data_IF_722879124538
#
_entry.id   IF_722879124538
#
_cell.length_a   1.000
_cell.length_b   1.000
_cell.length_c   1.000
_cell.angle_alpha   90.00
_cell.angle_beta   90.00
_cell.angle_gamma   90.00
#
_symmetry.space_group_name_H-M   'P 1'
#
loop_
_entity.id
_entity.type
_entity.pdbx_description
1 polymer ?
#
# COMPACT_ATOMS: atom_id res chain seq x y z
N UNK A 1 11.56 -18.00 -53.18
CA UNK A 1 11.29 -19.03 -52.17
C UNK A 1 11.30 -18.12 -51.01
N UNK A 2 10.70 -17.16 -50.55
CA UNK A 2 10.54 -16.29 -49.01
C UNK A 2 9.90 -17.10 -47.66
N UNK A 3 11.65 -17.67 -47.16
CA UNK A 3 11.50 -18.30 -45.97
C UNK A 3 10.96 -17.14 -45.02
N UNK A 4 9.44 -16.87 -44.55
CA UNK A 4 8.66 -16.10 -43.24
C UNK A 4 9.31 -16.48 -42.00
N UNK A 5 10.12 -15.70 -41.67
CA UNK A 5 10.32 -15.68 -40.04
C UNK A 5 9.63 -15.76 -39.21
N UNK A 6 9.37 -17.06 -38.95
CA UNK A 6 8.25 -17.38 -37.54
C UNK A 6 8.80 -16.19 -36.48
N UNK A 7 7.84 -14.77 -36.53
CA UNK A 7 7.95 -13.93 -35.25
C UNK A 7 8.40 -14.61 -34.01
N UNK A 8 9.41 -14.42 -32.63
CA UNK A 8 9.43 -14.77 -31.60
C UNK A 8 8.27 -14.34 -30.95
N UNK A 9 7.33 -15.98 -30.55
CA UNK A 9 6.28 -15.99 -29.74
C UNK A 9 6.77 -15.10 -27.95
N UNK A 10 6.75 -14.16 -27.76
CA UNK A 10 6.75 -13.69 -26.67
C UNK A 10 5.36 -13.74 -26.37
N UNK A 11 5.74 -14.81 -24.83
CA UNK A 11 5.02 -15.40 -23.95
C UNK A 11 4.24 -14.09 -22.96
N UNK A 12 2.94 -13.44 -23.39
CA UNK A 12 2.66 -12.47 -22.51
C UNK A 12 1.92 -12.89 -21.33
N UNK A 13 2.41 -12.46 -20.15
CA UNK A 13 1.70 -13.27 -19.15
C UNK A 13 0.26 -12.30 -18.62
N UNK A 14 -0.56 -12.89 -18.10
CA UNK A 14 -1.62 -11.82 -17.62
C UNK A 14 -1.99 -12.66 -16.02
N UNK A 15 -2.83 -11.16 -15.89
CA UNK A 15 -2.99 -11.24 -14.19
C UNK A 15 -4.65 -11.33 -14.41
N UNK A 16 -5.10 -12.43 -13.85
CA UNK A 16 -6.50 -12.81 -13.81
C UNK A 16 -7.20 -12.56 -12.24
N UNK A 17 -8.19 -11.86 -11.33
CA UNK A 17 -8.68 -11.79 -10.88
C UNK A 17 -10.23 -12.81 -10.35
N UNK A 18 -9.83 -13.96 -9.86
CA UNK A 18 -11.02 -14.94 -9.61
C UNK A 18 -12.06 -14.34 -8.46
N UNK A 19 -12.77 -14.67 -8.65
CA UNK A 19 -14.09 -14.58 -7.34
C UNK A 19 -14.36 -15.61 -6.84
N UNK A 20 -14.02 -15.84 -5.56
CA UNK A 20 -14.13 -17.15 -4.63
C UNK A 20 -15.38 -16.67 -3.55
N UNK A 21 -15.36 -17.78 -3.04
CA UNK A 21 -16.50 -17.68 -1.34
C UNK A 21 -15.48 -17.43 -0.78
N UNK A 22 -16.14 -16.02 0.15
CA UNK A 22 -15.35 -15.37 1.08
C UNK A 22 -15.07 -16.49 2.49
N UNK A 23 -14.17 -15.75 2.75
CA UNK A 23 -13.36 -16.47 4.16
C UNK A 23 -12.84 -17.65 3.20
N UNK A 24 -12.87 -18.61 2.32
CA UNK A 24 -12.41 -19.53 1.38
C UNK A 24 -11.29 -19.38 0.46
N UNK A 25 -10.64 -18.30 0.52
CA UNK A 25 -9.33 -17.82 -0.34
C UNK A 25 -8.68 -18.94 -0.14
N UNK A 26 -8.13 -19.34 1.06
CA UNK A 26 -6.92 -20.29 1.36
C UNK A 26 -7.59 -21.84 0.35
N UNK A 27 -8.58 -22.11 0.85
CA UNK A 27 -9.11 -23.32 0.08
C UNK A 27 -9.08 -23.71 -1.20
N UNK A 28 -9.35 -22.20 -2.00
CA UNK A 28 -9.27 -21.71 -3.47
C UNK A 28 -8.14 -22.08 -4.38
N UNK A 29 -6.88 -21.39 -3.10
CA UNK A 29 -6.01 -21.46 -3.65
C UNK A 29 -5.01 -22.81 -3.74
N UNK A 30 -5.56 -23.27 -2.67
CA UNK A 30 -5.28 -24.67 -2.63
C UNK A 30 -5.59 -25.75 -3.65
N UNK A 31 -6.98 -25.19 -3.78
CA UNK A 31 -7.39 -26.27 -4.86
C UNK A 31 -7.28 -26.32 -6.29
N UNK A 32 -7.01 -24.55 -6.98
CA UNK A 32 -6.17 -24.25 -8.27
C UNK A 32 -4.76 -24.99 -8.37
N UNK A 33 -3.87 -24.94 -7.13
CA UNK A 33 -2.77 -24.71 -7.31
C UNK A 33 -2.37 -26.65 -7.81
N UNK A 34 -3.17 -27.30 -6.60
CA UNK A 34 -2.97 -29.09 -6.80
C UNK A 34 -3.42 -29.24 -8.30
N UNK A 35 -4.75 -28.48 -9.10
CA UNK A 35 -5.25 -28.80 -9.90
C UNK A 35 -4.38 -28.43 -11.65
N UNK A 36 -3.52 -27.35 -11.07
CA UNK A 36 -2.46 -26.83 -12.14
C UNK A 36 -1.75 -27.64 -12.19
N UNK A 37 -1.10 -28.30 -11.71
CA UNK A 37 0.21 -29.37 -11.02
C UNK A 37 0.02 -30.85 -11.75
N UNK A 38 -1.34 -31.24 -11.28
CA UNK A 38 -2.09 -32.63 -11.88
C UNK A 38 -2.14 -32.28 -12.86
N UNK A 39 -2.86 -31.38 -13.94
CA UNK A 39 -2.55 -31.24 -14.89
C UNK A 39 -2.21 -30.89 -16.20
N UNK A 40 -0.88 -30.25 -15.38
CA UNK A 40 0.22 -29.48 -16.12
C UNK A 40 0.11 -28.42 -16.92
N UNK A 41 -1.07 -27.87 -16.09
CA UNK A 41 -1.58 -26.28 -17.12
C UNK A 41 -0.74 -25.26 -16.36
N UNK A 42 -0.58 -24.44 -17.61
CA UNK A 42 0.30 -23.48 -18.01
C UNK A 42 0.06 -22.05 -16.82
N UNK A 43 -0.30 -22.21 -15.59
CA UNK A 43 -0.48 -21.47 -14.44
C UNK A 43 1.12 -20.99 -14.02
N UNK A 44 1.10 -19.54 -13.60
CA UNK A 44 2.54 -19.17 -13.01
C UNK A 44 2.57 -19.19 -11.54
N UNK A 45 1.54 -18.58 -11.36
CA UNK A 45 1.27 -18.01 -9.54
C UNK A 45 -0.19 -17.87 -9.43
N UNK A 46 -0.62 -18.41 -8.02
CA UNK A 46 -1.92 -18.65 -7.61
C UNK A 46 -1.88 -17.92 -6.41
N UNK A 47 -2.70 -16.66 -5.75
CA UNK A 47 -2.03 -16.05 -4.55
C UNK A 47 -3.67 -15.49 -4.41
N UNK A 48 -3.67 -15.58 -2.87
CA UNK A 48 -4.27 -14.95 -2.09
C UNK A 48 -3.49 -13.70 -2.03
N UNK A 49 -4.05 -12.21 -2.18
CA UNK A 49 -3.18 -10.85 -1.82
C UNK A 49 -3.89 -10.22 -0.63
N UNK A 50 -3.63 -10.04 -0.11
CA UNK A 50 -3.52 -9.09 1.46
C UNK A 50 -4.63 -8.03 1.00
N UNK A 51 -5.63 -8.06 2.02
CA UNK A 51 -7.12 -7.37 2.12
C UNK A 51 -7.78 -7.47 1.29
N UNK A 52 -7.70 -8.40 0.20
CA UNK A 52 -8.93 -8.44 -1.29
C UNK A 52 -9.84 -9.77 -0.34
N UNK A 53 -10.86 -9.69 0.75
CA UNK A 53 -11.80 -10.90 0.47
C UNK A 53 -12.54 -10.77 -0.32
N UNK A 54 -12.82 -11.96 -0.67
CA UNK A 54 -13.63 -13.17 -1.58
C UNK A 54 -13.15 -12.90 -3.28
N UNK A 55 -11.90 -12.37 -3.44
CA UNK A 55 -11.30 -12.82 -4.43
C UNK A 55 -9.97 -13.65 -4.00
N UNK A 56 -9.15 -13.58 -5.56
CA UNK A 56 -7.59 -14.34 -5.39
C UNK A 56 -6.98 -13.62 -6.60
N UNK A 57 -5.76 -14.13 -6.52
CA UNK A 57 -5.21 -13.66 -7.89
C UNK A 57 -4.47 -14.42 -8.50
N UNK A 58 -4.90 -14.68 -9.83
CA UNK A 58 -4.17 -15.70 -10.74
C UNK A 58 -3.60 -15.75 -11.85
N UNK A 59 -2.47 -15.87 -12.48
CA UNK A 59 -1.20 -15.34 -13.32
C UNK A 59 -0.95 -16.23 -14.12
N UNK A 60 -1.41 -16.07 -15.61
CA UNK A 60 -1.32 -17.46 -16.60
C UNK A 60 -1.44 -16.93 -17.87
N UNK A 61 -0.99 -17.38 -18.95
CA UNK A 61 -0.51 -17.28 -20.40
C UNK A 61 -1.60 -16.62 -20.65
N UNK A 62 -2.99 -16.87 -21.15
CA UNK A 62 -4.33 -16.78 -21.43
C UNK A 62 -5.12 -16.73 -20.62
N UNK A 63 -6.95 -16.24 -20.77
CA UNK A 63 -8.27 -16.52 -20.41
C UNK A 63 -7.95 -17.72 -20.37
N UNK A 64 -8.01 -18.55 -21.38
CA UNK A 64 -8.22 -19.95 -21.35
C UNK A 64 -7.48 -21.34 -20.52
N UNK A 65 -6.55 -20.58 -20.38
CA UNK A 65 -5.72 -21.49 -19.72
C UNK A 65 -5.98 -21.09 -18.11
N UNK A 66 -6.49 -19.78 -17.67
CA UNK A 66 -6.96 -19.01 -16.32
C UNK A 66 -8.07 -19.55 -16.13
N UNK A 67 -9.15 -19.90 -17.20
CA UNK A 67 -10.56 -21.10 -17.04
C UNK A 67 -10.21 -22.01 -16.95
N UNK A 68 -9.24 -23.05 -17.57
CA UNK A 68 -8.97 -24.14 -17.30
C UNK A 68 -8.68 -24.44 -15.88
N UNK A 69 -7.69 -23.72 -15.32
CA UNK A 69 -7.10 -23.91 -13.84
C UNK A 69 -8.10 -23.43 -12.95
N UNK A 70 -9.31 -22.72 -13.26
CA UNK A 70 -10.31 -22.25 -11.78
C UNK A 70 -12.07 -23.26 -12.03
N UNK A 71 -12.02 -23.72 -13.25
CA UNK A 71 -13.14 -24.60 -13.98
C UNK A 71 -13.32 -25.72 -13.01
N UNK A 72 -14.83 -25.15 -12.56
CA UNK A 72 -15.84 -26.41 -11.61
C UNK A 72 -14.88 -27.10 -10.34
N UNK A 73 -14.02 -25.65 -9.53
CA UNK A 73 -13.44 -26.33 -8.14
C UNK A 73 -14.13 -25.53 -7.23
N UNK A 74 -14.47 -26.24 -6.12
CA UNK A 74 -15.53 -26.02 -4.75
C UNK A 74 -14.90 -24.50 -4.58
N UNK A 75 -15.24 -23.58 -4.12
CA UNK A 75 -15.41 -22.28 -3.42
C UNK A 75 -15.24 -21.10 -4.70
N UNK A 76 -14.75 -21.54 -6.27
CA UNK A 76 -14.19 -20.55 -6.85
C UNK A 76 -16.09 -20.52 -7.87
N UNK A 77 -16.08 -19.16 -7.89
CA UNK A 77 -17.09 -18.21 -8.75
C UNK A 77 -16.88 -17.97 -10.37
N UNK A 78 -15.48 -18.06 -10.51
CA UNK A 78 -15.15 -17.81 -12.00
C UNK A 78 -14.29 -16.40 -12.01
N UNK A 79 -13.51 -16.28 -13.15
CA UNK A 79 -13.07 -15.44 -13.04
C UNK A 79 -13.89 -13.78 -13.39
N UNK A 80 -13.40 -12.92 -13.02
CA UNK A 80 -13.84 -11.35 -13.29
C UNK A 80 -13.27 -10.51 -13.91
N UNK A 81 -14.00 -9.46 -15.02
CA UNK A 81 -13.25 -8.54 -15.69
C UNK A 81 -12.58 -8.85 -16.74
N UNK A 82 -11.19 -7.42 -17.16
CA UNK A 82 -10.53 -8.07 -17.91
C UNK A 82 -8.93 -8.16 -17.06
N UNK A 83 -7.74 -7.95 -17.55
CA UNK A 83 -6.51 -8.44 -17.02
C UNK A 83 -6.19 -7.41 -16.16
N UNK A 84 -5.86 -7.08 -15.13
CA UNK A 84 -4.93 -6.72 -14.37
C UNK A 84 -3.25 -6.04 -14.45
N UNK A 85 -2.95 -4.81 -14.89
CA UNK A 85 -1.35 -4.55 -14.32
C UNK A 85 -1.27 -4.83 -13.05
N UNK A 86 0.16 -5.63 -13.20
CA UNK A 86 0.82 -5.59 -11.79
C UNK A 86 0.56 -3.99 -11.14
N UNK A 87 0.84 -3.27 -11.39
CA UNK A 87 1.11 -1.94 -11.12
C UNK A 87 -0.07 -1.64 -9.95
N UNK A 88 -1.28 -2.34 -10.20
CA UNK A 88 -2.85 -2.10 -9.53
C UNK A 88 -3.07 -2.88 -8.36
N UNK A 89 -2.12 -4.21 -8.14
CA UNK A 89 -2.05 -5.03 -7.27
C UNK A 89 -0.98 -5.22 -6.16
N UNK A 90 -0.23 -4.11 -6.83
CA UNK A 90 1.62 -4.44 -6.10
C UNK A 90 1.66 -4.30 -4.45
N UNK A 91 0.84 -3.17 -4.17
CA UNK A 91 0.69 -2.98 -2.54
C UNK A 91 -0.22 -4.46 -2.24
N UNK A 92 -1.14 -4.98 -3.01
CA UNK A 92 -1.89 -6.10 -2.44
C UNK A 92 -0.88 -7.27 -2.06
N UNK A 93 0.17 -7.47 -2.83
CA UNK A 93 0.91 -8.46 -2.86
C UNK A 93 2.28 -8.64 -2.17
N UNK A 94 2.51 -7.11 -1.69
CA UNK A 94 3.89 -6.75 -0.86
C UNK A 94 3.63 -5.85 -0.35
N UNK A 95 3.04 -5.79 0.67
CA UNK A 95 2.27 -5.40 1.97
C UNK A 95 3.66 -5.11 2.68
N UNK A 96 3.05 -3.39 3.14
CA UNK A 96 4.54 -2.95 4.55
C UNK A 96 4.34 -3.51 5.29
N UNK A 97 5.15 -3.36 6.89
CA UNK A 97 4.85 -3.16 7.80
C UNK A 97 4.13 -2.46 8.36
N UNK A 98 3.84 -1.38 8.12
CA UNK A 98 3.21 -0.18 8.62
C UNK A 98 1.70 -0.27 8.26
N UNK A 99 1.47 -0.87 6.73
CA UNK A 99 -0.25 -1.65 6.60
C UNK A 99 -0.87 -2.35 7.26
N UNK A 100 0.27 -3.24 8.26
CA UNK A 100 -0.31 -4.33 9.03
C UNK A 100 -0.93 -3.70 10.53
N UNK A 101 -0.15 -2.56 10.75
CA UNK A 101 -0.26 -2.52 12.35
C UNK A 101 -0.76 -0.54 12.25
N UNK A 102 -2.09 -0.20 11.45
CA UNK A 102 -2.42 0.87 11.56
C UNK A 102 -3.40 0.82 13.01
N UNK A 103 -3.63 1.76 13.32
CA UNK A 103 -4.01 2.27 14.59
C UNK A 103 -5.08 3.41 14.92
N UNK A 104 -6.29 3.19 15.45
CA UNK A 104 -7.21 4.62 15.28
C UNK A 104 -5.93 5.42 16.17
N UNK A 105 -6.66 6.69 15.74
CA UNK A 105 -5.60 7.89 15.72
C UNK A 105 -4.74 8.43 14.53
N UNK A 106 -4.19 7.43 13.76
CA UNK A 106 -2.67 7.39 12.59
C UNK A 106 -3.13 8.21 11.74
N UNK A 107 -2.89 9.04 11.12
CA UNK A 107 -3.03 9.85 9.64
C UNK A 107 -2.37 9.05 9.10
N UNK A 108 -3.27 8.53 7.46
CA UNK A 108 -3.14 7.93 6.47
C UNK A 108 -3.60 8.91 5.28
N UNK A 109 -2.63 8.82 4.22
CA UNK A 109 -2.86 9.21 2.91
C UNK A 109 -3.79 8.07 2.10
N UNK A 110 -4.62 8.85 1.46
CA UNK A 110 -5.68 7.90 0.54
C UNK A 110 -4.76 7.74 -0.82
N UNK A 111 -4.84 5.93 -1.14
CA UNK A 111 -4.38 5.74 -2.59
C UNK A 111 -5.08 5.75 -3.32
N UNK A 112 -6.47 5.20 -3.04
CA UNK A 112 -7.78 4.73 -3.64
C UNK A 112 -7.90 6.04 -4.44
N UNK A 113 -8.86 5.33 -5.82
CA UNK A 113 -8.38 6.70 -6.61
C UNK A 113 -9.71 8.04 -6.67
N UNK A 114 -11.09 7.47 -5.71
CA UNK A 114 -11.45 8.64 -5.95
C UNK A 114 -11.16 9.95 -4.66
N UNK A 115 -10.26 9.08 -3.43
CA UNK A 115 -9.69 10.28 -2.53
C UNK A 115 -7.90 10.49 -2.87
N UNK A 116 -7.01 10.05 -3.83
CA UNK A 116 -5.95 9.33 -4.15
C UNK A 116 -5.47 11.36 -3.38
N UNK A 117 -4.59 10.91 -2.50
CA UNK A 117 -3.67 11.80 -2.26
C UNK A 117 -3.76 12.92 -0.79
N UNK A 118 -5.14 12.47 -0.70
CA UNK A 118 -5.85 13.05 0.71
C UNK A 118 -5.73 12.47 1.67
N UNK A 119 -5.21 13.47 3.01
CA UNK A 119 -4.80 13.24 4.55
C UNK A 119 -5.98 12.86 5.23
N UNK A 120 -6.08 11.87 5.92
CA UNK A 120 -7.03 11.35 6.56
C UNK A 120 -6.95 11.12 7.91
N UNK A 121 -7.78 10.60 9.57
CA UNK A 121 -7.23 10.75 10.30
C UNK A 121 -8.23 9.17 10.70
N UNK A 122 -7.52 7.76 11.27
CA UNK A 122 -8.16 6.56 11.20
C UNK A 122 -9.14 7.15 12.70
N UNK A 123 -10.40 6.82 12.53
CA UNK A 123 -11.49 6.96 14.02
C UNK A 123 -11.62 5.56 14.22
N UNK A 124 -12.00 4.34 13.48
CA UNK A 124 -12.35 3.29 13.87
C UNK A 124 -11.78 2.29 12.74
N UNK A 125 -11.41 1.28 12.98
CA UNK A 125 -10.79 0.28 12.51
C UNK A 125 -11.94 -1.01 12.59
N UNK A 126 -12.38 -2.21 11.38
CA UNK A 126 -13.03 -3.18 11.89
C UNK A 126 -11.66 -3.74 10.26
N UNK A 127 -11.22 -4.59 11.48
CA UNK A 127 -10.09 -5.83 11.20
C UNK A 127 -11.15 -7.22 9.97
N UNK A 128 -11.83 -7.53 10.70
CA UNK A 128 -12.90 -8.67 10.23
C UNK A 128 -13.61 -8.15 8.89
N UNK A 129 -13.81 -7.65 8.51
CA UNK A 129 -14.45 -6.78 7.02
C UNK A 129 -12.37 -5.94 6.59
N UNK A 130 -12.08 -5.80 6.77
CA UNK A 130 -10.66 -5.15 6.32
C UNK A 130 -11.01 -3.51 6.12
N UNK A 131 -11.78 -2.72 6.84
CA UNK A 131 -12.10 -1.57 6.47
C UNK A 131 -11.51 -0.59 7.81
N UNK A 132 -11.47 0.68 7.03
CA UNK A 132 -11.32 2.10 8.13
C UNK A 132 -12.10 2.56 8.00
N UNK A 133 -12.70 3.25 9.24
CA UNK A 133 -13.43 4.57 8.89
C UNK A 133 -12.79 5.64 9.53
N UNK A 134 -12.59 6.97 8.27
CA UNK A 134 -11.49 7.57 8.56
C UNK A 134 -12.44 8.80 8.62
N UNK A 135 -11.76 10.27 8.87
CA UNK A 135 -12.03 11.48 8.90
C UNK A 135 -11.07 12.25 7.94
N UNK A 136 -11.35 12.73 6.70
CA UNK A 136 -10.23 13.80 5.79
C UNK A 136 -10.17 15.09 6.42
N UNK A 137 -9.00 15.25 6.47
CA UNK A 137 -8.16 16.18 7.28
C UNK A 137 -8.58 17.45 6.87
N UNK A 138 -8.67 17.72 5.14
CA UNK A 138 -8.87 19.13 4.04
C UNK A 138 -10.08 19.52 4.60
N UNK A 139 -11.02 19.02 4.92
CA UNK A 139 -12.35 19.27 5.04
C UNK A 139 -12.97 20.17 6.27
N UNK A 140 -14.08 21.41 5.72
CA UNK A 140 -14.24 22.08 6.67
C UNK A 140 -15.35 21.82 7.79
N UNK A 141 -15.90 20.39 7.23
CA UNK A 141 -17.04 19.73 8.54
C UNK A 141 -16.30 18.44 8.07
N UNK A 142 -15.92 17.46 9.45
CA UNK A 142 -15.61 15.95 9.79
C UNK A 142 -16.60 15.29 9.32
N UNK A 143 -16.71 14.85 7.58
CA UNK A 143 -17.32 13.36 7.48
C UNK A 143 -16.48 12.27 7.30
N UNK A 144 -17.07 11.16 8.27
CA UNK A 144 -16.46 9.90 8.38
C UNK A 144 -17.18 9.20 6.92
N UNK A 145 -16.15 8.84 6.44
CA UNK A 145 -15.68 7.78 5.03
C UNK A 145 -15.01 6.55 5.29
N UNK A 146 -16.15 5.51 4.80
CA UNK A 146 -15.52 4.07 5.09
C UNK A 146 -14.89 3.54 4.23
N UNK A 147 -13.41 3.19 4.17
CA UNK A 147 -12.24 3.01 3.00
C UNK A 147 -11.51 1.41 3.41
N UNK A 148 -11.32 0.77 2.28
CA UNK A 148 -10.61 -0.13 2.80
C UNK A 148 -9.18 -0.37 3.37
N UNK A 149 -8.37 -0.85 4.26
CA UNK A 149 -7.13 -0.93 4.41
C UNK A 149 -6.30 -0.67 3.29
N UNK A 150 -6.35 -1.62 2.20
CA UNK A 150 -5.49 -1.62 1.26
C UNK A 150 -5.48 -0.75 0.40
N UNK A 151 -6.59 0.49 0.61
CA UNK A 151 -6.70 1.67 -0.27
C UNK A 151 -5.99 3.18 0.89
N UNK A 152 -5.28 2.85 1.71
CA UNK A 152 -4.01 3.63 2.57
C UNK A 152 -3.08 3.24 3.24
N UNK A 153 -2.51 4.05 3.24
CA UNK A 153 -0.95 3.96 3.48
C UNK A 153 -0.40 5.00 4.77
N UNK A 154 -0.27 4.63 5.79
CA UNK A 154 0.35 5.39 6.93
C UNK A 154 1.09 6.41 6.86
N UNK A 155 1.00 7.63 7.37
CA UNK A 155 1.82 8.72 6.79
C UNK A 155 2.54 9.41 8.21
N UNK A 156 1.79 9.08 9.08
CA UNK A 156 2.21 9.58 11.04
C UNK A 156 1.43 8.62 11.69
N UNK A 157 1.77 7.75 12.85
CA UNK A 157 1.23 7.28 14.07
C UNK A 157 1.01 8.23 14.93
N UNK A 158 0.05 7.86 15.74
CA UNK A 158 -0.31 8.53 17.32
C UNK A 158 0.46 8.64 18.11
N UNK A 159 1.44 7.76 18.48
CA UNK A 159 2.64 7.70 19.04
C UNK A 159 3.89 8.60 18.65
N UNK A 160 4.31 8.53 17.43
CA UNK A 160 4.90 9.43 17.07
C UNK A 160 5.59 10.83 17.66
N UNK A 161 4.15 11.43 18.09
CA UNK A 161 3.70 12.82 18.27
C UNK A 161 4.01 13.51 19.49
N UNK A 162 4.60 12.50 20.36
CA UNK A 162 5.25 13.11 21.97
C UNK A 162 6.86 13.26 21.55
N UNK A 163 7.89 13.75 21.04
CA UNK A 163 9.01 13.84 20.74
C UNK A 163 9.58 15.27 19.79
N UNK A 164 9.30 16.48 20.68
CA UNK A 164 9.28 17.33 19.91
C UNK A 164 10.72 17.82 21.28
N UNK A 165 12.12 17.14 21.26
CA UNK A 165 12.74 17.47 21.83
C UNK A 165 13.41 19.12 21.74
N UNK A 166 13.28 19.37 23.43
CA UNK A 166 13.42 20.93 23.92
C UNK A 166 14.71 22.02 23.45
N UNK A 167 14.08 23.22 23.29
CA UNK A 167 14.70 24.46 23.16
C UNK A 167 15.98 23.96 24.01
N UNK A 168 17.25 24.48 23.78
CA UNK A 168 18.62 25.19 24.11
C UNK A 168 19.12 25.40 23.33
N UNK A 169 19.66 26.78 23.83
CA UNK A 169 20.64 27.67 23.16
C UNK A 169 20.54 29.05 22.53
N UNK A 170 19.79 30.01 23.27
CA UNK A 170 20.71 31.00 23.21
C UNK A 170 21.30 31.83 24.39
N UNK A 171 22.67 31.15 24.66
CA UNK A 171 23.61 32.10 25.25
C UNK A 171 24.19 33.42 24.28
N UNK A 172 22.89 34.48 25.60
CA UNK A 172 23.38 35.98 25.00
C UNK A 172 25.02 36.09 25.18
N UNK A 173 25.88 36.41 24.17
CA UNK A 173 26.95 37.19 24.72
C UNK A 173 27.18 38.71 24.30
N UNK A 174 26.64 39.22 25.06
CA UNK A 174 26.51 40.60 24.39
C UNK A 174 28.14 41.48 24.24
N UNK A 175 28.06 41.96 23.16
CA UNK A 175 29.24 42.72 22.54
C UNK A 175 28.64 44.06 22.61
N UNK A 176 29.02 45.03 23.69
CA UNK A 176 28.91 46.57 23.44
C UNK A 176 30.73 47.00 23.75
N UNK A 177 31.07 47.84 22.13
CA UNK A 177 31.48 48.57 21.83
C UNK A 177 30.93 50.06 22.00
N UNK A 178 32.08 50.91 22.91
CA UNK A 178 32.51 51.95 22.60
C UNK A 178 32.50 52.96 23.60
N UNK A 179 34.08 53.45 23.92
CA UNK A 179 34.88 54.77 23.78
C UNK A 179 34.50 55.88 25.32
N UNK A 180 36.14 56.28 25.45
CA UNK A 180 36.44 57.16 25.55
C UNK A 180 36.42 58.38 26.93
N UNK A 181 37.60 57.98 27.30
CA UNK A 181 37.99 58.78 28.31
C UNK A 181 39.74 58.80 28.50
N UNK A 182 40.27 59.97 28.10
CA UNK A 182 41.75 60.82 28.41
C UNK A 182 42.13 60.98 30.00
N UNK A 183 43.08 60.22 30.17
CA UNK A 183 44.57 61.28 31.09
C UNK A 183 45.81 60.82 31.11
N UNK A 184 46.12 61.16 30.64
CA UNK A 184 47.42 62.19 31.05
C UNK A 184 48.55 61.66 32.07
N UNK A 185 49.91 61.84 31.15
CA UNK A 185 51.31 61.29 32.23
C UNK A 185 51.66 59.97 32.36
N UNK A 186 53.37 59.81 32.15
CA UNK A 186 54.26 60.53 31.90
C UNK A 186 55.24 59.42 33.06
N UNK A 187 55.96 58.65 33.22
CA UNK A 187 57.62 59.04 32.37
C UNK A 187 58.44 58.15 31.94
N UNK A 188 59.16 57.49 31.37
CA UNK A 188 61.12 57.48 31.17
C UNK A 188 61.11 57.60 32.56
N UNK A 189 61.82 55.90 32.77
CA UNK A 189 63.29 55.82 32.02
C UNK A 189 63.16 53.95 32.15
#
# INVERSE_FOLDING_TARGET
MHLGGRKPHIITMAIFIIKVTTNKEDRAVEMISQRAVKKQINVFSVVRPHGLKGYIILEAVDRETAEEAAFNLPYVKGIIGKTVPYEEIKNMLEPTIEDFNIEVGDIVEMIGQTFKGEKAKVTRIDTAKGELVVSLLGASVPIPVTVKMDNVKVIRRESDSEEEPGDSEIEDSEEEDEQGDKSILGDIV
#
